data_IF_775900962162
#
_entry.id   IF_775900962162
#
_cell.length_a   1.000
_cell.length_b   1.000
_cell.length_c   1.000
_cell.angle_alpha   90.00
_cell.angle_beta   90.00
_cell.angle_gamma   90.00
#
_symmetry.space_group_name_H-M   'P 1'
#
loop_
_entity.id
_entity.type
_entity.pdbx_description
1 polymer ?
#
# COMPACT_ATOMS: atom_id res chain seq x y z
N UNK A 1 6.68 5.14 -15.39
CA UNK A 1 6.77 3.90 -15.83
C UNK A 1 5.22 3.14 -15.18
N UNK A 2 4.44 3.16 -15.65
CA UNK A 2 3.17 1.85 -15.50
C UNK A 2 3.77 1.04 -14.56
N UNK A 3 2.70 0.98 -13.63
CA UNK A 3 2.20 -0.10 -12.77
C UNK A 3 1.88 -1.67 -13.23
N UNK A 4 2.45 -2.88 -13.05
CA UNK A 4 1.44 -3.92 -13.79
C UNK A 4 1.37 -4.95 -12.71
N UNK A 5 0.39 -6.07 -13.37
CA UNK A 5 -0.07 -7.40 -12.38
C UNK A 5 1.32 -8.42 -12.75
N UNK A 6 1.49 -8.66 -11.09
CA UNK A 6 2.49 -9.75 -10.94
C UNK A 6 2.43 -10.88 -10.32
N UNK A 7 3.07 -11.85 -10.02
CA UNK A 7 2.33 -13.16 -9.33
C UNK A 7 3.36 -12.76 -8.27
N UNK A 8 2.83 -12.91 -7.08
CA UNK A 8 3.57 -12.98 -5.87
C UNK A 8 4.11 -14.61 -5.61
N UNK A 9 5.34 -14.93 -4.86
CA UNK A 9 5.94 -16.11 -5.29
C UNK A 9 5.87 -16.73 -3.72
N UNK A 10 5.13 -16.01 -2.90
CA UNK A 10 5.01 -16.05 -1.09
C UNK A 10 3.65 -17.20 -1.38
N UNK A 11 2.55 -16.27 -1.69
CA UNK A 11 0.95 -16.67 -1.65
C UNK A 11 0.21 -16.55 -2.75
N UNK A 12 1.03 -16.86 -4.16
CA UNK A 12 0.62 -17.05 -4.88
C UNK A 12 -0.56 -16.36 -5.97
N UNK A 13 -0.80 -15.34 -4.67
CA UNK A 13 -1.55 -14.04 -5.46
C UNK A 13 -1.19 -13.28 -5.97
N UNK A 14 -2.15 -12.24 -6.90
CA UNK A 14 -1.45 -11.20 -7.30
C UNK A 14 -1.58 -10.20 -6.77
N UNK A 15 -0.18 -9.71 -7.30
CA UNK A 15 0.43 -7.94 -6.97
C UNK A 15 0.88 -7.20 -7.95
N UNK A 16 1.46 -6.39 -7.46
CA UNK A 16 1.77 -5.06 -8.30
C UNK A 16 3.41 -5.03 -8.41
N UNK A 17 3.95 -4.74 -9.43
CA UNK A 17 5.32 -4.61 -9.79
C UNK A 17 4.92 -3.10 -10.48
N UNK A 18 6.16 -2.22 -9.95
CA UNK A 18 6.19 -0.61 -10.32
C UNK A 18 6.57 0.73 -8.98
N UNK A 19 6.00 2.00 -9.57
CA UNK A 19 6.51 3.16 -8.33
C UNK A 19 5.58 3.39 -7.54
N UNK A 20 4.15 2.33 -7.28
CA UNK A 20 3.27 2.33 -6.48
C UNK A 20 2.26 3.68 -6.59
N UNK A 21 2.35 5.16 -7.61
CA UNK A 21 1.75 5.71 -8.17
C UNK A 21 -0.05 5.06 -9.07
N UNK A 22 0.32 4.09 -10.01
CA UNK A 22 -0.42 3.46 -10.76
C UNK A 22 -1.09 2.04 -9.56
N UNK A 23 -1.11 1.48 -8.34
CA UNK A 23 -1.20 0.31 -8.37
C UNK A 23 -3.00 0.63 -8.09
N UNK A 24 -3.67 1.52 -7.45
CA UNK A 24 -4.86 1.67 -7.60
C UNK A 24 -5.49 1.26 -8.72
N UNK A 25 -5.24 1.87 -9.98
CA UNK A 25 -5.44 1.04 -11.41
C UNK A 25 -5.37 -0.64 -11.42
N UNK A 26 -4.02 -1.45 -11.09
CA UNK A 26 -3.81 -2.85 -11.03
C UNK A 26 -5.08 -3.16 -10.15
N UNK A 27 -5.28 -2.93 -9.00
CA UNK A 27 -6.14 -3.44 -7.86
C UNK A 27 -7.24 -3.65 -8.44
N UNK A 28 -7.57 -2.73 -9.35
CA UNK A 28 -9.01 -2.54 -9.52
C UNK A 28 -8.95 -3.75 -10.89
N UNK A 29 -7.93 -4.21 -11.41
CA UNK A 29 -8.02 -5.11 -12.37
C UNK A 29 -7.91 -6.77 -11.86
N UNK A 30 -7.08 -6.69 -10.60
CA UNK A 30 -7.65 -8.45 -10.03
C UNK A 30 -9.03 -7.87 -8.82
N UNK A 31 -9.67 -9.55 -9.65
CA UNK A 31 -10.73 -9.48 -8.34
C UNK A 31 -10.47 -9.55 -7.23
N UNK A 32 -11.47 -9.31 -6.32
CA UNK A 32 -11.70 -9.32 -5.05
C UNK A 32 -11.42 -11.09 -4.33
N UNK A 33 -10.35 -10.88 -3.17
CA UNK A 33 -9.52 -12.28 -3.05
C UNK A 33 -8.48 -12.66 -3.77
N UNK A 34 -8.24 -12.04 -4.69
CA UNK A 34 -6.83 -12.22 -5.55
C UNK A 34 -5.68 -11.41 -5.12
N UNK A 35 -6.30 -9.93 -4.55
CA UNK A 35 -4.95 -9.77 -3.78
C UNK A 35 -4.27 -10.54 -3.09
N UNK A 36 -2.83 -9.87 -3.73
CA UNK A 36 -1.90 -10.54 -2.14
C UNK A 36 -1.86 -9.62 -1.28
N UNK A 37 -2.19 -10.13 0.24
CA UNK A 37 -1.56 -9.01 0.74
C UNK A 37 -0.51 -8.90 1.96
N UNK A 38 0.72 -9.89 0.98
CA UNK A 38 2.04 -10.00 1.64
C UNK A 38 3.01 -8.34 1.54
N UNK A 39 2.16 -7.22 1.03
CA UNK A 39 2.62 -6.19 0.39
C UNK A 39 1.23 -5.42 0.59
N UNK A 40 1.76 -3.91 0.98
CA UNK A 40 1.11 -2.87 1.33
C UNK A 40 0.40 -2.41 -0.71
N UNK A 41 -0.54 -1.93 -0.24
CA UNK A 41 -1.49 -1.63 -1.70
C UNK A 41 -1.40 -0.09 -1.43
N UNK A 42 -0.42 0.81 -1.76
CA UNK A 42 -0.80 1.71 -1.79
C UNK A 42 -1.72 2.66 -3.04
N UNK A 43 -2.80 3.71 -2.11
CA UNK A 43 -3.51 4.32 -2.77
C UNK A 43 -4.59 3.36 -3.59
N UNK A 44 -5.06 2.29 -2.51
CA UNK A 44 -6.23 1.89 -2.31
C UNK A 44 -6.66 1.69 -0.85
N UNK A 45 -7.17 1.99 0.14
CA UNK A 45 -7.80 2.61 1.09
C UNK A 45 -7.93 0.74 1.94
N UNK A 46 -6.75 0.50 2.91
CA UNK A 46 -7.08 -0.34 3.38
C UNK A 46 -7.24 -0.01 4.59
N UNK A 47 -8.51 0.05 4.75
CA UNK A 47 -9.41 0.64 6.52
C UNK A 47 -8.79 -0.42 7.57
N UNK A 48 -7.09 -0.51 7.57
CA UNK A 48 -6.95 -1.48 8.39
C UNK A 48 -5.71 -1.57 8.66
N UNK A 49 -4.94 0.23 8.20
CA UNK A 49 -3.79 -0.10 9.12
C UNK A 49 -3.64 1.83 8.98
N UNK A 50 -4.62 1.89 10.66
CA UNK A 50 -4.41 3.27 11.49
C UNK A 50 -3.41 2.35 12.35
N UNK A 51 -2.20 2.14 12.52
CA UNK A 51 -1.53 1.62 13.05
C UNK A 51 -0.06 2.10 12.64
N UNK A 52 0.69 3.11 13.19
CA UNK A 52 1.52 4.07 12.12
C UNK A 52 2.98 3.59 12.80
N UNK A 53 4.20 4.32 12.57
CA UNK A 53 4.35 5.01 13.91
C UNK A 53 4.09 6.48 13.26
N UNK A 54 3.85 7.47 13.74
CA UNK A 54 3.94 8.95 14.06
C UNK A 54 4.88 9.00 14.88
N UNK A 55 5.94 9.68 14.17
CA UNK A 55 7.59 10.15 14.96
C UNK A 55 7.49 11.34 14.39
N UNK A 56 6.54 12.46 14.73
CA UNK A 56 6.42 14.05 14.62
C UNK A 56 6.82 14.61 15.83
N UNK A 57 7.44 14.51 16.75
CA UNK A 57 7.62 15.19 18.17
C UNK A 57 7.20 16.42 17.63
N UNK A 58 6.10 17.23 17.54
CA UNK A 58 5.70 18.37 17.16
C UNK A 58 6.42 19.05 19.11
N UNK A 59 7.51 19.80 18.81
CA UNK A 59 8.12 20.45 19.90
C UNK A 59 7.46 21.18 20.43
N UNK A 60 6.65 21.11 21.78
CA UNK A 60 5.91 22.37 21.84
C UNK A 60 6.94 23.49 22.47
N UNK A 61 7.26 24.72 21.76
CA UNK A 61 7.93 25.67 22.41
C UNK A 61 7.21 26.62 24.01
N UNK A 62 8.12 26.17 24.57
CA UNK A 62 7.18 27.00 26.08
C UNK A 62 8.05 28.47 25.53
N UNK A 63 6.89 28.77 26.26
CA UNK A 63 7.23 31.15 25.88
C UNK A 63 7.12 31.47 27.07
N UNK A 64 8.40 32.10 27.62
CA UNK A 64 8.90 33.10 28.49
C UNK A 64 7.95 34.15 29.15
#
# INVERSE_FOLDING_TARGET
RMCYEVKCRTCGKSTWGGCGRHVASVYRRIGEGQHCLCRDWPGVSSTASATGPATDTQSSCVIL
#
